data_IF_587819815678
#
_entry.id   IF_587819815678
#
_cell.length_a   1.000
_cell.length_b   1.000
_cell.length_c   1.000
_cell.angle_alpha   90.00
_cell.angle_beta   90.00
_cell.angle_gamma   90.00
#
_symmetry.space_group_name_H-M   'P 1'
#
loop_
_entity.id
_entity.type
_entity.pdbx_description
1 polymer ?
#
# COMPACT_ATOMS: atom_id res chain seq x y z
N UNK A 1 -10.44 -3.70 12.74
CA UNK A 1 -10.11 -5.00 11.74
C UNK A 1 -11.32 -5.50 9.87
N UNK A 2 -12.18 -5.42 10.13
CA UNK A 2 -12.92 -5.53 9.58
C UNK A 2 -13.50 -4.18 8.28
N UNK A 3 -13.78 -3.20 9.10
CA UNK A 3 -13.56 -2.03 8.42
C UNK A 3 -12.22 -1.30 7.60
N UNK A 4 -11.06 -1.84 8.30
CA UNK A 4 -10.05 -1.24 7.62
C UNK A 4 -9.79 -3.01 6.32
N UNK A 5 -9.71 -3.66 6.36
CA UNK A 5 -9.78 -4.43 5.67
C UNK A 5 -10.88 -4.11 4.21
N UNK A 6 -11.85 -3.54 4.46
CA UNK A 6 -12.60 -3.26 3.27
C UNK A 6 -11.98 -2.35 2.28
N UNK A 7 -11.65 -1.08 3.30
CA UNK A 7 -11.13 -0.17 3.21
C UNK A 7 -10.04 -0.24 2.36
N UNK A 8 -9.15 -1.38 2.59
CA UNK A 8 -7.66 -1.25 2.35
C UNK A 8 -8.28 -2.35 0.68
N UNK A 9 -9.25 -2.95 0.79
CA UNK A 9 -10.24 -3.30 -0.80
C UNK A 9 -10.16 -2.09 -1.69
N UNK A 10 -10.78 -1.38 -1.25
CA UNK A 10 -11.65 -0.16 -2.28
C UNK A 10 -10.06 0.72 -2.26
N UNK A 11 -8.92 1.01 -1.61
CA UNK A 11 -7.79 1.40 -2.29
C UNK A 11 -7.08 0.34 -2.99
N UNK A 12 -6.88 -0.21 -2.66
CA UNK A 12 -6.32 -1.36 -4.19
C UNK A 12 -7.48 -1.33 -5.26
N UNK A 13 -8.71 -1.21 -5.13
CA UNK A 13 -9.65 -1.23 -6.52
C UNK A 13 -9.42 0.35 -7.02
N UNK A 14 -9.33 1.17 -5.92
CA UNK A 14 -9.18 2.53 -7.17
C UNK A 14 -7.75 3.24 -7.77
N UNK A 15 -6.74 2.23 -6.94
CA UNK A 15 -5.32 2.05 -7.16
C UNK A 15 -4.74 1.01 -8.04
N UNK A 16 -5.83 0.44 -8.92
CA UNK A 16 -5.22 -0.60 -9.92
C UNK A 16 -5.23 0.36 -10.85
N UNK A 17 -4.59 -0.32 -12.01
CA UNK A 17 -3.83 0.35 -13.32
C UNK A 17 -5.15 -0.62 -14.05
N UNK A 18 -6.96 0.75 -14.47
CA UNK A 18 -7.65 -0.27 -15.12
C UNK A 18 -7.52 0.80 -16.12
N UNK A 19 -8.05 -0.31 -17.53
CA UNK A 19 -8.23 0.06 -18.95
C UNK A 19 -8.51 1.38 -19.16
N UNK A 20 -9.68 2.27 -18.30
CA UNK A 20 -9.74 3.47 -18.73
C UNK A 20 -9.00 4.83 -18.47
N UNK A 21 -7.71 4.65 -17.49
CA UNK A 21 -7.09 5.28 -17.54
C UNK A 21 -5.82 5.62 -18.84
N UNK A 22 -5.67 6.81 -19.37
CA UNK A 22 -5.05 7.29 -20.21
C UNK A 22 -3.44 7.06 -19.94
N UNK A 23 -2.86 6.18 -21.01
CA UNK A 23 -1.51 6.03 -21.53
C UNK A 23 -0.97 5.05 -20.75
N UNK A 24 -0.11 4.31 -21.51
CA UNK A 24 0.58 3.53 -20.69
C UNK A 24 2.02 4.25 -19.88
N UNK A 25 2.64 3.33 -19.11
CA UNK A 25 3.69 3.73 -18.19
C UNK A 25 5.08 4.27 -19.22
N UNK A 26 5.29 4.71 -18.82
CA UNK A 26 6.72 5.61 -19.06
C UNK A 26 7.63 4.79 -18.84
N UNK A 27 8.63 4.60 -20.05
CA UNK A 27 9.98 3.54 -19.66
C UNK A 27 11.33 5.12 -19.13
N UNK A 28 11.77 4.18 -18.25
CA UNK A 28 13.53 5.05 -18.12
C UNK A 28 13.97 5.11 -19.14
N UNK A 29 14.46 6.67 -19.30
CA UNK A 29 15.24 7.17 -20.25
C UNK A 29 16.73 6.86 -20.44
N UNK A 30 16.89 7.32 -19.27
CA UNK A 30 18.61 7.07 -18.82
C UNK A 30 18.87 7.38 -16.91
N UNK A 31 18.25 8.17 -16.35
CA UNK A 31 18.47 8.19 -15.20
C UNK A 31 17.82 7.58 -14.10
N UNK A 32 17.36 6.93 -13.34
CA UNK A 32 16.59 6.94 -12.41
C UNK A 32 16.62 7.53 -10.79
N UNK A 33 17.44 8.48 -10.85
CA UNK A 33 17.74 9.60 -9.91
C UNK A 33 16.47 10.66 -10.72
N UNK A 34 16.59 11.18 -11.72
CA UNK A 34 15.34 12.08 -12.16
C UNK A 34 14.42 11.76 -12.73
N UNK A 35 13.92 10.56 -13.06
CA UNK A 35 12.78 9.98 -13.44
C UNK A 35 12.56 8.77 -12.87
N UNK A 36 11.71 8.80 -12.37
CA UNK A 36 10.91 7.17 -11.86
C UNK A 36 9.93 6.46 -12.98
N UNK A 37 10.15 5.11 -13.23
CA UNK A 37 9.44 4.40 -14.88
C UNK A 37 9.85 3.44 -14.12
N UNK A 38 9.56 2.02 -15.04
CA UNK A 38 9.25 0.94 -15.72
C UNK A 38 10.86 0.95 -16.48
N UNK A 39 11.44 -0.13 -16.15
CA UNK A 39 12.60 -0.96 -16.69
C UNK A 39 12.41 -1.28 -18.05
N UNK A 40 12.57 -0.84 -18.95
CA UNK A 40 13.12 -1.80 -20.25
C UNK A 40 13.11 -2.99 -20.49
N UNK A 41 13.38 -4.10 -19.32
CA UNK A 41 13.54 -5.07 -19.60
C UNK A 41 12.02 -5.96 -19.34
N UNK A 42 11.03 -4.67 -19.13
CA UNK A 42 9.71 -5.40 -18.45
C UNK A 42 8.38 -5.07 -19.65
N UNK A 43 8.65 -5.91 -20.59
CA UNK A 43 7.19 -5.00 -21.56
C UNK A 43 6.01 -5.07 -21.07
N UNK A 44 5.77 -5.33 -20.22
CA UNK A 44 4.30 -5.05 -19.54
C UNK A 44 4.10 -3.52 -19.62
N UNK A 45 5.07 -2.95 -19.01
CA UNK A 45 4.89 -1.39 -19.16
C UNK A 45 4.29 -0.33 -20.63
N UNK A 46 4.57 -1.73 -21.71
CA UNK A 46 4.01 -1.00 -22.85
C UNK A 46 2.43 -0.88 -22.65
N UNK A 47 1.79 -1.58 -21.84
CA UNK A 47 0.67 -1.89 -22.25
C UNK A 47 -0.32 -1.96 -20.69
N UNK A 48 0.16 -1.33 -19.79
CA UNK A 48 0.12 -1.31 -18.15
C UNK A 48 -0.42 0.51 -18.53
N UNK A 49 -1.48 0.92 -18.07
CA UNK A 49 -2.13 2.02 -17.90
C UNK A 49 -1.68 2.91 -16.98
N UNK A 50 -0.80 3.96 -16.95
CA UNK A 50 -0.99 4.81 -15.67
C UNK A 50 -1.87 5.22 -14.63
N UNK A 51 -1.64 4.92 -13.69
CA UNK A 51 -2.59 5.82 -12.49
C UNK A 51 -2.46 6.85 -12.46
N UNK A 52 -3.53 8.07 -12.25
CA UNK A 52 -3.47 8.89 -12.18
C UNK A 52 -3.08 9.48 -11.05
N UNK A 53 -2.22 10.53 -11.04
CA UNK A 53 -0.88 10.70 -9.26
C UNK A 53 -2.65 11.56 -8.57
N UNK A 54 -3.15 12.46 -8.98
CA UNK A 54 -4.78 12.93 -7.83
C UNK A 54 -5.23 12.40 -7.31
N UNK A 55 -5.58 11.18 -8.27
CA UNK A 55 -6.70 9.87 -7.35
C UNK A 55 -5.57 8.98 -6.68
N UNK A 56 -4.43 8.67 -7.32
CA UNK A 56 -3.70 8.03 -5.83
C UNK A 56 -3.41 8.65 -4.54
N UNK A 57 -3.09 10.25 -4.54
CA UNK A 57 -2.74 10.93 -3.58
C UNK A 57 -3.86 10.53 -2.64
N UNK A 58 -5.19 11.04 -3.24
CA UNK A 58 -6.19 11.27 -2.57
C UNK A 58 -6.73 9.97 -1.61
N UNK A 59 -7.04 8.94 -2.36
CA UNK A 59 -6.92 7.43 -2.17
C UNK A 59 -5.76 7.55 -0.69
N UNK A 60 -5.07 8.02 -0.69
CA UNK A 60 -3.16 6.96 -0.15
C UNK A 60 -3.51 7.98 1.43
N UNK A 61 -4.52 9.60 1.54
CA UNK A 61 -4.76 10.52 2.74
C UNK A 61 -5.66 9.76 3.15
N UNK A 62 -6.88 9.76 2.61
CA UNK A 62 -8.23 9.50 3.34
C UNK A 62 -8.56 8.23 3.08
N UNK A 63 -8.20 7.41 2.32
CA UNK A 63 -8.44 5.95 2.46
C UNK A 63 -7.77 4.85 2.88
N UNK A 64 -6.10 5.48 2.78
CA UNK A 64 -5.09 4.39 3.48
C UNK A 64 -5.33 4.81 5.04
N UNK A 65 -5.11 6.33 4.87
CA UNK A 65 -4.78 6.98 6.33
C UNK A 65 -5.67 6.42 7.58
N UNK A 66 -7.14 5.90 7.23
CA UNK A 66 -8.11 5.56 7.95
C UNK A 66 -8.03 4.55 8.00
N UNK A 67 -7.82 3.87 7.04
CA UNK A 67 -7.60 2.42 7.15
C UNK A 67 -6.70 1.52 8.21
N UNK A 68 -5.17 2.54 8.06
CA UNK A 68 -4.15 2.01 8.87
C UNK A 68 -4.86 2.08 10.43
N UNK A 69 -4.89 3.25 11.12
CA UNK A 69 -5.27 2.98 12.70
C UNK A 69 -6.44 1.89 13.12
N UNK A 70 -7.41 1.88 12.06
CA UNK A 70 -8.53 0.65 12.33
C UNK A 70 -8.11 -0.98 12.49
N UNK A 71 -6.92 -0.80 11.82
CA UNK A 71 -5.90 -2.21 11.71
C UNK A 71 -5.19 -2.07 12.80
N UNK A 72 -4.00 -1.08 12.85
CA UNK A 72 -3.22 -1.33 13.82
C UNK A 72 -3.69 -1.71 15.33
N UNK A 73 -4.52 -0.74 15.87
CA UNK A 73 -5.64 -1.31 17.31
C UNK A 73 -5.62 -2.52 17.39
N UNK A 74 -6.86 -3.04 16.83
CA UNK A 74 -7.32 -4.43 17.35
C UNK A 74 -6.27 -5.71 16.64
N UNK A 75 -4.86 -4.98 15.61
CA UNK A 75 -4.56 -6.53 15.18
C UNK A 75 -3.87 -6.55 17.07
N UNK A 76 -2.80 -5.97 17.22
CA UNK A 76 -1.94 -5.94 19.02
C UNK A 76 -3.33 -6.68 19.69
N UNK A 77 -4.48 -6.67 19.65
CA UNK A 77 -5.32 -7.73 20.80
C UNK A 77 -5.45 -8.85 20.04
N UNK A 78 -5.92 -8.97 18.88
CA UNK A 78 -5.78 -10.32 18.42
C UNK A 78 -4.90 -11.24 18.07
N UNK A 79 -3.55 -10.84 17.67
CA UNK A 79 -2.12 -11.37 18.20
C UNK A 79 -1.97 -11.80 19.53
N UNK A 80 -2.40 -11.11 20.51
CA UNK A 80 -2.04 -11.51 22.44
C UNK A 80 -3.14 -12.40 22.80
N UNK A 81 -4.53 -12.28 22.00
CA UNK A 81 -5.40 -13.77 22.01
C UNK A 81 -5.02 -14.83 21.31
N UNK A 82 -4.52 -15.21 20.40
CA UNK A 82 -4.17 -16.22 19.30
C UNK A 82 -2.18 -16.45 20.30
N UNK A 83 -1.66 -15.93 20.62
CA UNK A 83 -0.15 -16.30 21.10
C UNK A 83 -0.51 -16.28 22.58
N UNK A 84 -1.76 -15.84 23.15
CA UNK A 84 -1.92 -16.47 24.89
C UNK A 84 -0.75 -15.64 25.45
N UNK A 85 -0.52 -15.90 26.78
CA UNK A 85 0.33 -15.38 27.79
C UNK A 85 1.28 -15.78 28.01
N UNK A 86 1.99 -15.52 26.89
CA UNK A 86 3.97 -16.18 26.41
C UNK A 86 4.47 -14.51 26.59
N UNK A 87 5.73 -14.49 26.54
CA UNK A 87 6.30 -13.16 27.33
C UNK A 87 6.16 -12.38 25.61
N UNK A 88 5.19 -12.00 25.48
CA UNK A 88 5.23 -10.76 23.96
C UNK A 88 6.33 -9.78 23.78
N UNK A 89 6.49 -9.30 25.54
CA UNK A 89 7.20 -8.03 25.50
C UNK A 89 8.52 -7.96 24.47
N UNK A 90 9.18 -8.25 24.15
CA UNK A 90 10.48 -8.48 23.19
C UNK A 90 9.81 -8.07 21.70
N UNK A 91 8.69 -8.72 21.38
CA UNK A 91 8.03 -8.44 19.98
C UNK A 91 7.13 -7.48 19.95
N UNK A 92 6.94 -6.83 20.82
CA UNK A 92 5.92 -5.66 20.74
C UNK A 92 6.93 -4.65 21.43
N UNK A 93 7.80 -4.76 21.85
CA UNK A 93 8.95 -3.64 22.44
C UNK A 93 9.77 -3.52 21.12
N UNK A 94 10.21 -4.42 20.03
CA UNK A 94 10.94 -4.14 19.14
C UNK A 94 10.29 -3.47 17.87
N UNK A 95 8.41 -3.90 17.89
CA UNK A 95 7.48 -3.01 17.27
C UNK A 95 7.82 -1.99 17.64
N UNK A 96 7.39 -0.99 18.54
CA UNK A 96 7.31 -0.10 19.20
C UNK A 96 8.84 0.90 18.81
N UNK A 97 9.94 0.51 19.29
CA UNK A 97 11.26 1.27 18.79
C UNK A 97 11.75 1.47 17.37
N UNK A 98 10.88 0.65 16.68
CA UNK A 98 10.88 0.78 15.08
C UNK A 98 9.90 1.77 14.64
N UNK A 99 8.70 2.15 15.12
CA UNK A 99 8.22 4.04 14.95
C UNK A 99 8.96 4.92 15.58
#
# INVERSE_FOLDING_TARGET
MLLSLLCFIFYHIFTLPWPFFDGPLDYIKLDTSISGGCFRRYQWCAYTTRVPLPIYIFCFVFIFGFAFPYLAGPLGTVFSEILGPRKQVLFYNLIMKLY
#
